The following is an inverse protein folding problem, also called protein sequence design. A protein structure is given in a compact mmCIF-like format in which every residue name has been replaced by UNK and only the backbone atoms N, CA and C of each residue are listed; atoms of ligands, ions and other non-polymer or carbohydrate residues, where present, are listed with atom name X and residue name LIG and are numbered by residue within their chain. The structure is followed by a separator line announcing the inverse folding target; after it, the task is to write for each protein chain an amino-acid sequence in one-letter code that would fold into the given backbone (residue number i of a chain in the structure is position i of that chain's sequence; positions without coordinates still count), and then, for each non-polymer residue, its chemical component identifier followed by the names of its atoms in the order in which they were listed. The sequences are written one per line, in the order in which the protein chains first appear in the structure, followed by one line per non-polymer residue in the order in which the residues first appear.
data_IF_718983482813
#
_entry.id   IF_718983482813
#
_cell.length_a   1.000
_cell.length_b   1.000
_cell.length_c   1.000
_cell.angle_alpha   90.00
_cell.angle_beta   90.00
_cell.angle_gamma   90.00
#
_symmetry.space_group_name_H-M   'P 1'
#
loop_
_entity.id
_entity.type
_entity.pdbx_description
1 polymer ?
#
# COMPACT_ATOMS: atom_id res chain seq x y z
N UNK A 1 -38.72 21.54 -57.30
CA UNK A 1 -38.56 21.73 -55.93
C UNK A 1 -38.81 20.06 -54.90
N UNK A 2 -39.59 19.32 -55.50
CA UNK A 2 -39.94 18.15 -55.04
C UNK A 2 -38.49 17.26 -54.72
N UNK A 3 -37.74 17.28 -56.15
CA UNK A 3 -36.40 16.62 -56.46
C UNK A 3 -35.60 16.84 -55.87
N UNK A 4 -35.34 18.01 -54.95
CA UNK A 4 -34.44 18.62 -53.86
C UNK A 4 -34.61 18.20 -52.43
N UNK A 5 -36.08 17.85 -51.81
CA UNK A 5 -36.34 17.79 -50.56
C UNK A 5 -36.37 16.17 -50.64
N UNK A 6 -36.01 15.08 -50.95
CA UNK A 6 -35.56 13.97 -50.61
C UNK A 6 -34.32 13.79 -50.60
N UNK A 7 -33.54 14.38 -50.91
CA UNK A 7 -31.84 13.79 -50.92
C UNK A 7 -31.51 14.80 -49.50
N UNK A 8 -32.11 15.73 -49.16
CA UNK A 8 -32.21 16.29 -47.47
C UNK A 8 -32.32 16.06 -46.96
N UNK A 9 -33.32 15.46 -47.02
CA UNK A 9 -34.40 14.58 -46.12
C UNK A 9 -33.35 13.04 -45.39
N UNK A 10 -33.24 12.50 -46.60
CA UNK A 10 -32.53 11.43 -46.68
C UNK A 10 -30.88 11.40 -46.15
N UNK A 11 -30.25 12.78 -46.39
CA UNK A 11 -28.69 12.97 -45.64
C UNK A 11 -29.04 13.35 -44.33
N UNK A 12 -30.02 14.19 -43.48
CA UNK A 12 -30.40 14.68 -42.64
C UNK A 12 -30.40 13.29 -41.87
N UNK A 13 -31.01 11.98 -41.88
CA UNK A 13 -31.69 10.86 -41.46
C UNK A 13 -30.07 10.50 -41.65
N UNK A 14 -29.52 9.58 -42.36
CA UNK A 14 -28.49 9.37 -42.48
C UNK A 14 -27.24 10.04 -41.95
N UNK A 15 -26.91 11.24 -41.23
CA UNK A 15 -26.50 12.27 -40.59
C UNK A 15 -26.76 11.93 -38.82
N UNK A 16 -28.25 12.25 -38.66
CA UNK A 16 -28.45 11.92 -37.73
C UNK A 16 -28.17 10.17 -36.69
N UNK A 17 -28.07 8.81 -37.74
CA UNK A 17 -28.13 8.25 -37.08
C UNK A 17 -26.30 8.00 -37.41
N UNK A 18 -25.82 7.84 -37.90
CA UNK A 18 -24.29 8.27 -38.05
C UNK A 18 -23.79 8.76 -36.55
N UNK A 19 -24.28 9.79 -36.43
CA UNK A 19 -23.82 10.83 -35.64
C UNK A 19 -24.40 10.21 -34.12
N UNK A 20 -25.49 10.01 -34.40
CA UNK A 20 -26.05 9.06 -32.87
C UNK A 20 -25.33 7.94 -32.84
N UNK A 21 -24.85 7.29 -33.49
CA UNK A 21 -24.23 5.73 -33.80
C UNK A 21 -22.80 5.90 -32.86
N UNK A 22 -21.92 7.31 -33.55
CA UNK A 22 -20.89 7.52 -32.81
C UNK A 22 -21.05 7.99 -31.24
N UNK A 23 -21.93 8.82 -30.94
CA UNK A 23 -22.17 9.34 -29.58
C UNK A 23 -22.02 8.95 -28.88
N UNK A 24 -23.09 7.37 -29.31
CA UNK A 24 -23.45 6.24 -27.84
C UNK A 24 -22.39 5.57 -27.98
N UNK A 25 -21.58 5.07 -29.16
CA UNK A 25 -20.02 4.27 -29.10
C UNK A 25 -18.98 5.06 -28.07
N UNK A 26 -19.02 5.96 -28.45
CA UNK A 26 -18.58 7.01 -27.32
C UNK A 26 -19.08 7.05 -25.98
N UNK A 27 -20.10 7.40 -26.15
CA UNK A 27 -20.30 7.51 -24.65
C UNK A 27 -19.80 6.13 -24.08
N UNK A 28 -20.55 4.90 -24.40
CA UNK A 28 -20.16 3.32 -23.93
C UNK A 28 -18.45 3.43 -23.85
N UNK A 29 -17.89 3.65 -24.88
CA UNK A 29 -16.71 3.84 -24.30
C UNK A 29 -15.87 4.18 -22.79
N UNK A 30 -16.32 5.54 -22.59
CA UNK A 30 -15.75 6.21 -21.47
C UNK A 30 -16.56 6.25 -20.16
N UNK A 31 -17.82 5.33 -20.33
CA UNK A 31 -18.64 4.81 -19.35
C UNK A 31 -18.03 3.79 -18.65
N UNK A 32 -17.15 2.74 -19.91
CA UNK A 32 -16.51 1.72 -19.47
C UNK A 32 -15.00 1.96 -19.02
N UNK A 33 -14.60 3.33 -19.22
CA UNK A 33 -13.04 3.63 -18.71
C UNK A 33 -13.52 4.81 -17.04
N UNK A 34 -14.72 5.47 -17.13
CA UNK A 34 -15.05 5.76 -15.91
C UNK A 34 -15.04 4.63 -14.90
N UNK A 35 -15.91 3.73 -15.14
CA UNK A 35 -16.53 2.29 -14.03
C UNK A 35 -14.70 1.59 -13.57
N UNK A 36 -13.72 1.33 -14.94
CA UNK A 36 -12.69 1.08 -14.35
C UNK A 36 -11.58 1.54 -13.70
N UNK A 37 -11.83 3.35 -13.81
CA UNK A 37 -10.75 4.14 -12.84
C UNK A 37 -11.43 4.33 -11.53
N UNK A 38 -12.87 3.78 -11.31
CA UNK A 38 -13.42 3.67 -10.08
C UNK A 38 -13.18 2.83 -9.03
N UNK A 39 -13.21 1.43 -10.15
CA UNK A 39 -12.88 0.08 -9.55
C UNK A 39 -11.14 0.55 -9.07
N UNK A 40 -10.14 0.91 -9.85
CA UNK A 40 -8.78 1.05 -9.27
C UNK A 40 -9.01 1.80 -8.06
N UNK A 41 -9.30 3.06 -8.08
CA UNK A 41 -9.30 4.10 -6.86
C UNK A 41 -10.23 2.69 -5.45
N UNK A 42 -10.70 2.60 -5.88
CA UNK A 42 -11.40 2.33 -4.37
C UNK A 42 -10.60 0.76 -3.90
N UNK A 43 -9.67 0.13 -4.81
CA UNK A 43 -8.82 -0.80 -4.47
C UNK A 43 -7.47 -0.43 -4.09
N UNK A 44 -7.48 0.57 -4.56
CA UNK A 44 -6.04 1.93 -4.01
C UNK A 44 -6.60 2.47 -2.39
N UNK A 45 -7.71 2.83 -2.39
CA UNK A 45 -8.07 3.42 -1.03
C UNK A 45 -8.05 2.21 0.10
N UNK A 46 -8.45 0.81 -0.50
CA UNK A 46 -8.63 -0.48 0.34
C UNK A 46 -6.81 -0.78 1.25
N UNK A 47 -5.93 -0.46 0.00
CA UNK A 47 -4.63 -0.90 0.41
C UNK A 47 -4.51 0.46 1.25
N UNK A 48 -4.66 1.40 1.13
CA UNK A 48 -4.58 2.49 1.86
C UNK A 48 -4.72 2.43 3.35
N UNK A 49 -5.82 1.87 3.58
CA UNK A 49 -6.50 1.63 5.09
C UNK A 49 -5.76 0.64 5.58
N UNK A 50 -5.45 -0.09 4.43
CA UNK A 50 -5.03 -2.07 5.28
C UNK A 50 -3.35 -1.49 5.82
N UNK A 51 -2.52 -0.49 5.03
CA UNK A 51 -1.29 -0.12 5.16
C UNK A 51 -1.01 1.03 6.55
N UNK A 52 -1.93 1.71 6.78
CA UNK A 52 -2.50 2.80 7.97
C UNK A 52 -2.84 1.92 9.04
N UNK A 53 -3.44 0.54 8.69
CA UNK A 53 -3.99 -0.06 10.23
C UNK A 53 -2.81 -0.77 10.55
N UNK A 54 -2.13 -1.48 10.13
CA UNK A 54 -0.88 -2.32 10.17
C UNK A 54 0.09 -1.40 10.39
N UNK A 55 0.14 0.19 10.17
CA UNK A 55 1.15 0.66 10.74
C UNK A 55 0.48 1.41 12.15
N UNK A 56 -0.49 1.63 12.43
CA UNK A 56 -1.24 2.07 13.82
C UNK A 56 -0.73 0.95 14.65
N UNK A 57 -1.42 -0.28 14.53
CA UNK A 57 -1.54 -1.57 15.57
C UNK A 57 -0.07 -1.79 15.63
N UNK A 58 0.66 -1.57 14.69
CA UNK A 58 2.49 -1.82 14.76
C UNK A 58 3.45 -0.59 15.87
N UNK A 59 2.47 0.49 15.75
CA UNK A 59 3.09 1.00 16.51
C UNK A 59 2.88 1.44 18.08
N UNK A 60 1.81 0.93 18.20
CA UNK A 60 0.28 0.71 19.85
C UNK A 60 1.44 -0.49 20.21
N UNK A 61 1.60 -1.69 19.74
CA UNK A 61 2.28 -2.38 19.78
C UNK A 61 3.62 -2.63 20.43
N UNK A 62 4.34 -1.57 19.59
CA UNK A 62 5.58 -1.22 19.40
C UNK A 62 6.15 -0.36 21.08
N UNK A 63 5.33 0.83 20.73
CA UNK A 63 5.19 1.40 22.45
C UNK A 63 4.50 0.76 23.40
N UNK A 64 3.97 -0.29 23.42
CA UNK A 64 3.67 -0.55 24.98
C UNK A 64 4.72 -1.97 25.12
N UNK A 65 5.18 -2.48 24.47
CA UNK A 65 6.34 -3.13 24.69
C UNK A 65 7.97 -1.91 25.20
N UNK A 66 7.91 -0.93 24.55
CA UNK A 66 8.88 -0.19 25.52
C UNK A 66 8.24 0.44 26.32
N UNK A 67 7.07 0.44 26.58
CA UNK A 67 6.61 1.13 28.14
C UNK A 67 6.79 -0.27 29.23
N UNK A 68 6.63 -1.52 28.92
CA UNK A 68 7.04 -2.35 29.51
C UNK A 68 8.52 -2.32 29.94
N UNK A 69 9.27 -2.15 29.21
CA UNK A 69 11.11 -2.28 29.39
C UNK A 69 11.11 -1.21 30.46
N UNK A 70 10.65 -0.08 29.77
CA UNK A 70 10.87 1.22 30.72
C UNK A 70 10.15 1.41 32.33
N UNK A 71 8.99 0.93 32.82
CA UNK A 71 8.64 0.23 33.53
C UNK A 71 9.44 -0.77 34.52
N UNK A 72 10.14 -1.72 33.65
CA UNK A 72 11.68 -2.52 34.31
C UNK A 72 12.67 -1.93 34.98
N UNK A 73 12.97 -0.95 34.65
CA UNK A 73 14.32 0.18 34.96
C UNK A 73 13.92 0.46 36.27
N UNK A 74 15.42 0.37 36.82
CA UNK A 74 15.29 0.87 38.64
C UNK A 74 15.43 2.07 39.38
N UNK A 75 14.57 2.85 38.12
CA UNK A 75 13.64 4.21 38.84
C UNK A 75 12.83 4.41 38.00
N UNK A 76 12.14 3.51 37.59
CA UNK A 76 10.76 3.93 36.51
C UNK A 76 9.59 4.70 37.80
N UNK A 77 9.16 5.68 36.79
CA UNK A 77 7.84 6.08 37.32
C UNK A 77 6.94 5.77 36.78
N UNK A 78 6.85 4.30 35.56
CA UNK A 78 5.93 3.94 34.94
C UNK A 78 5.23 2.65 36.24
N UNK A 79 4.16 2.48 36.39
CA UNK A 79 3.45 1.12 36.97
C UNK A 79 3.85 -0.05 36.22
N UNK A 80 4.51 -1.29 36.53
CA UNK A 80 4.80 -2.79 35.82
C UNK A 80 3.83 -3.05 35.47
N UNK A 81 2.56 -2.85 36.45
CA UNK A 81 1.08 -3.96 36.04
C UNK A 81 0.26 -3.31 34.93
N UNK A 82 0.13 -1.83 35.31
CA UNK A 82 -0.44 -1.05 34.14
C UNK A 82 0.25 -1.07 32.78
N UNK A 83 1.57 -1.43 32.91
CA UNK A 83 2.42 -1.48 31.14
C UNK A 83 2.41 -2.79 30.43
N UNK A 84 1.89 -3.58 31.52
CA UNK A 84 1.47 -5.43 31.35
C UNK A 84 0.30 -5.36 30.95
N UNK A 85 -0.66 -4.74 31.16
CA UNK A 85 -1.85 -5.09 31.05
C UNK A 85 -2.08 -4.20 29.55
N UNK A 86 -1.69 -2.90 29.24
CA UNK A 86 -1.47 -2.54 28.22
C UNK A 86 -0.90 -3.03 27.07
N UNK A 87 0.12 -3.80 27.77
CA UNK A 87 1.09 -4.63 26.43
C UNK A 87 0.09 -6.15 25.80
N UNK A 88 -0.40 -6.35 27.09
CA UNK A 88 -1.33 -7.48 26.83
C UNK A 88 -2.79 -7.55 25.99
N UNK A 89 -3.68 -5.84 26.25
CA UNK A 89 -4.42 -5.64 25.39
C UNK A 89 -4.12 -5.65 23.91
N UNK A 90 -2.60 -4.92 23.69
CA UNK A 90 -1.83 -4.61 22.42
C UNK A 90 -1.37 -6.21 21.71
N UNK A 91 -1.33 -7.17 22.20
CA UNK A 91 -0.81 -8.47 21.52
C UNK A 91 -2.66 -8.92 21.58
N UNK A 92 -3.37 -8.55 21.69
CA UNK A 92 -4.77 -9.51 21.60
C UNK A 92 -5.10 -8.85 20.48
N UNK A 93 -5.49 -7.35 20.67
CA UNK A 93 -5.50 -6.27 19.03
C UNK A 93 -4.76 -6.76 17.98
N UNK A 94 -3.09 -7.12 17.70
CA UNK A 94 -2.15 -7.63 16.87
C UNK A 94 -3.00 -8.96 16.36
N UNK A 95 -3.11 -9.94 17.06
CA UNK A 95 -3.30 -11.08 17.09
C UNK A 95 -4.36 -11.23 16.60
N UNK A 96 -5.21 -10.76 16.77
CA UNK A 96 -7.06 -10.73 16.23
C UNK A 96 -6.73 -10.04 14.67
N UNK A 97 -5.88 -9.14 14.74
CA UNK A 97 -5.82 -8.41 13.15
C UNK A 97 -5.09 -9.32 12.49
N UNK A 98 -4.23 -9.91 12.75
CA UNK A 98 -3.43 -11.02 11.63
C UNK A 98 -3.51 -11.67 10.47
N UNK A 99 -4.83 -12.55 10.82
CA UNK A 99 -5.21 -13.20 9.43
C UNK A 99 -5.89 -12.27 9.02
N UNK A 100 -6.87 -10.97 9.07
CA UNK A 100 -7.28 -10.15 7.88
C UNK A 100 -5.88 -9.60 7.62
N UNK A 101 -4.82 -8.97 7.89
CA UNK A 101 -3.47 -8.59 7.27
C UNK A 101 -3.10 -9.45 6.00
N UNK A 102 -3.14 -11.08 6.32
CA UNK A 102 -2.62 -11.65 5.39
C UNK A 102 -2.93 -11.50 4.36
N UNK A 103 -4.48 -12.20 4.45
CA UNK A 103 -5.49 -12.20 3.28
C UNK A 103 -5.69 -10.94 2.32
N UNK A 104 -5.72 -9.74 3.19
CA UNK A 104 -5.75 -8.28 2.33
C UNK A 104 -4.38 -7.95 2.27
N UNK A 105 -3.14 -8.21 2.10
CA UNK A 105 -1.86 -7.71 1.56
C UNK A 105 -1.68 -9.18 0.77
N UNK A 106 -2.16 -10.76 0.64
CA UNK A 106 -2.38 -11.11 -0.30
C UNK A 106 -3.29 -10.84 -1.60
N UNK A 107 -4.49 -10.23 -1.66
CA UNK A 107 -5.11 -9.89 -2.46
C UNK A 107 -4.65 -8.09 -3.10
N UNK A 108 -4.65 -7.35 -2.49
CA UNK A 108 -4.40 -6.08 -2.62
C UNK A 108 -2.52 -5.89 -3.26
N UNK A 109 -1.78 -6.44 -2.55
CA UNK A 109 -0.33 -6.65 -3.33
C UNK A 109 0.25 -7.97 -4.14
N UNK A 110 0.38 -8.94 -2.91
CA UNK A 110 1.04 -10.27 -3.31
C UNK A 110 1.32 -11.08 -2.00
N UNK A 111 1.45 -12.08 -2.62
CA UNK A 111 1.92 -13.25 -1.21
C UNK A 111 3.23 -13.21 -0.45
N UNK A 112 3.99 -12.47 -0.70
CA UNK A 112 5.08 -12.05 -0.95
C UNK A 112 5.20 -11.21 0.44
N UNK A 113 4.51 -10.10 0.44
CA UNK A 113 4.10 -8.73 1.29
C UNK A 113 3.23 -9.84 2.35
N UNK A 114 2.66 -10.83 2.16
CA UNK A 114 1.91 -11.24 3.51
C UNK A 114 3.28 -12.14 4.22
N UNK A 115 4.02 -12.75 3.57
CA UNK A 115 4.95 -13.69 4.08
C UNK A 115 5.96 -12.74 4.67
N UNK A 116 6.49 -11.44 4.04
CA UNK A 116 7.41 -10.76 4.78
C UNK A 116 6.55 -9.88 6.11
N UNK A 117 4.77 -9.88 6.10
CA UNK A 117 4.68 -9.43 7.54
C UNK A 117 4.72 -10.16 8.91
N UNK A 118 4.59 -12.10 8.40
CA UNK A 118 5.37 -12.56 9.42
C UNK A 118 6.51 -12.70 9.57
N UNK A 119 7.34 -12.91 8.78
CA UNK A 119 9.05 -12.63 9.10
C UNK A 119 9.35 -11.62 9.14
N UNK A 120 9.19 -10.21 9.05
CA UNK A 120 9.84 -9.22 8.91
C UNK A 120 9.51 -8.42 10.26
N UNK A 121 7.88 -8.84 10.57
CA UNK A 121 7.40 -7.94 11.69
C UNK A 121 6.67 -8.91 12.90
N UNK A 122 5.84 -9.52 12.72
CA UNK A 122 4.81 -10.82 13.48
C UNK A 122 6.34 -11.83 14.15
N UNK A 123 6.89 -12.33 13.65
CA UNK A 123 8.25 -12.87 14.23
C UNK A 123 8.94 -12.42 15.32
N UNK A 124 9.97 -10.91 14.89
CA UNK A 124 10.53 -10.57 15.54
C UNK A 124 9.59 -9.67 17.09
N UNK A 125 8.81 -9.88 16.62
CA UNK A 125 7.80 -8.98 17.99
C UNK A 125 7.21 -10.43 19.10
N UNK A 126 7.02 -11.43 17.91
CA UNK A 126 7.05 -12.35 19.22
C UNK A 126 8.34 -12.98 20.01
N UNK A 127 9.63 -12.74 19.39
CA UNK A 127 10.74 -12.87 19.99
C UNK A 127 10.87 -12.00 20.76
N UNK A 128 10.90 -10.76 20.70
CA UNK A 128 11.17 -9.57 21.51
C UNK A 128 9.82 -9.94 23.04
N UNK A 129 8.89 -10.39 22.21
CA UNK A 129 7.91 -10.47 23.77
C UNK A 129 8.28 -11.32 24.81
N UNK A 130 8.71 -12.35 24.08
CA UNK A 130 9.59 -13.77 25.19
C UNK A 130 10.50 -13.33 25.96
N UNK A 131 11.14 -12.67 25.34
CA UNK A 131 12.26 -11.54 26.26
C UNK A 131 11.79 -10.70 27.29
N UNK A 132 10.75 -10.09 27.29
CA UNK A 132 10.40 -9.43 28.46
C UNK A 132 9.89 -10.24 29.13
N UNK A 133 9.20 -10.80 28.57
CA UNK A 133 7.97 -12.40 29.71
C UNK A 133 8.84 -12.87 30.66
N UNK A 134 10.48 -12.85 29.90
CA UNK A 134 11.67 -13.94 30.87
C UNK A 134 12.12 -12.87 31.70
N UNK A 135 12.26 -11.49 31.50
CA UNK A 135 12.69 -10.60 32.61
C UNK A 135 11.51 -9.96 33.40
N UNK A 136 10.29 -9.88 33.03
CA UNK A 136 8.95 -9.52 34.23
C UNK A 136 8.57 -10.93 35.19
N UNK A 137 8.94 -12.08 34.38
CA UNK A 137 9.15 -13.25 35.37
C UNK A 137 10.25 -13.48 36.91
N UNK A 138 11.64 -13.16 35.95
CA UNK A 138 12.44 -12.79 36.78
C UNK A 138 12.32 -12.08 37.88
N UNK A 139 12.01 -10.71 37.67
CA UNK A 139 11.29 -9.24 38.59
C UNK A 139 10.25 -9.72 39.52
N UNK A 140 9.33 -10.87 39.04
CA UNK A 140 8.18 -11.49 40.03
C UNK A 140 8.64 -12.77 40.92
N UNK A 141 9.99 -13.30 40.64
CA UNK A 141 10.43 -14.10 41.34
C UNK A 141 11.18 -13.69 42.42
N UNK A 142 11.38 -12.13 42.40
CA UNK A 142 12.19 -11.77 43.53
C UNK A 142 13.76 -10.96 42.86
N UNK A 143 14.18 -11.47 41.40
CA UNK A 143 15.10 -11.47 41.16
C UNK A 143 15.60 -10.01 41.12
N UNK A 144 16.76 -9.38 41.04
CA UNK A 144 17.30 -7.78 40.97
C UNK A 144 17.24 -7.74 39.65
N UNK A 145 16.38 -7.07 39.05
CA UNK A 145 16.82 -7.17 37.52
C UNK A 145 17.94 -5.90 37.14
N UNK A 146 18.96 -5.92 36.13
CA UNK A 146 20.26 -5.44 36.19
C UNK A 146 19.82 -4.60 34.42
N UNK A 147 20.46 -3.66 34.36
CA UNK A 147 20.02 -3.16 32.86
C UNK A 147 20.48 -3.55 31.78
N UNK A 148 21.36 -4.47 32.37
CA UNK A 148 21.78 -5.66 30.73
C UNK A 148 20.78 -7.10 30.60
N UNK A 149 20.46 -6.89 31.64
CA UNK A 149 19.08 -7.66 31.32
C UNK A 149 17.97 -7.31 30.30
N UNK A 150 17.79 -6.63 30.44
CA UNK A 150 17.15 -5.57 29.56
C UNK A 150 17.86 -4.82 27.90
N UNK A 151 19.02 -5.20 28.30
CA UNK A 151 19.73 -5.14 26.85
C UNK A 151 19.44 -5.85 25.45
N UNK A 152 19.18 -6.74 25.74
CA UNK A 152 18.49 -7.67 25.10
C UNK A 152 17.48 -7.51 24.04
N UNK A 153 16.22 -7.42 25.25
CA UNK A 153 15.07 -6.75 24.21
C UNK A 153 14.91 -5.44 23.92
N UNK A 154 15.40 -4.66 24.63
CA UNK A 154 16.08 -3.09 23.56
C UNK A 154 16.34 -3.09 22.51
N UNK A 155 17.53 -3.99 22.17
CA UNK A 155 18.21 -4.34 20.84
C UNK A 155 17.14 -4.75 19.74
N UNK A 156 16.70 -6.03 20.70
CA UNK A 156 15.35 -6.57 19.50
C UNK A 156 14.25 -5.23 18.91
N UNK A 157 14.23 -4.47 19.86
CA UNK A 157 12.82 -3.38 19.80
C UNK A 157 13.17 -2.38 18.91
N UNK A 158 14.68 -2.04 18.57
CA UNK A 158 15.28 -1.07 17.95
C UNK A 158 15.08 -2.16 16.59
N UNK A 159 15.81 -2.99 16.10
CA UNK A 159 16.43 -3.95 15.11
C UNK A 159 14.52 -4.20 14.60
N UNK A 160 13.65 -4.62 15.24
CA UNK A 160 12.11 -4.56 14.58
C UNK A 160 11.76 -3.47 14.40
N UNK A 161 11.96 -1.97 14.98
CA UNK A 161 12.01 -0.86 14.48
C UNK A 161 12.37 -0.54 13.17
N UNK A 162 13.74 -0.60 12.95
CA UNK A 162 14.03 -0.86 11.68
C UNK A 162 13.76 -1.50 10.94
N UNK A 163 13.20 -3.18 10.63
CA UNK A 163 12.79 -3.97 10.11
C UNK A 163 11.65 -3.42 9.45
N UNK A 164 10.86 -3.55 10.52
CA UNK A 164 9.09 -2.87 10.19
C UNK A 164 9.37 -1.46 9.30
N UNK A 165 9.90 -0.58 9.34
CA UNK A 165 9.84 0.48 8.59
C UNK A 165 10.06 0.43 7.51
N UNK A 166 11.06 -0.83 6.94
CA UNK A 166 11.51 -1.01 5.99
C UNK A 166 10.45 -2.01 5.14
N UNK A 167 9.83 -2.57 5.61
CA UNK A 167 8.49 -3.17 5.18
C UNK A 167 6.94 -1.86 4.72
N UNK A 168 6.95 -1.32 5.66
CA UNK A 168 6.18 -0.32 5.65
C UNK A 168 6.40 0.70 4.28
N UNK A 169 7.79 1.24 4.61
CA UNK A 169 8.36 1.82 3.13
C UNK A 169 7.67 1.15 2.02
N UNK A 170 8.26 -0.05 2.17
CA UNK A 170 8.17 -0.48 0.50
C UNK A 170 6.42 -0.95 0.19
N UNK A 171 5.48 -0.87 1.21
CA UNK A 171 3.94 -0.93 0.85
C UNK A 171 3.34 0.44 0.24
N UNK A 172 4.61 1.32 1.05
CA UNK A 172 3.82 2.66 1.10
C UNK A 172 4.30 3.15 -0.44
N UNK A 173 5.60 2.72 -1.19
CA UNK A 173 6.35 2.79 -2.34
C UNK A 173 5.61 2.32 -3.42
N UNK A 174 5.15 0.96 -2.95
CA UNK A 174 4.01 0.17 -3.95
C UNK A 174 2.47 0.92 -4.07
N UNK A 175 1.86 1.84 -2.98
CA UNK A 175 0.71 2.10 -3.06
C UNK A 175 1.49 3.71 -4.16
N UNK A 176 2.08 4.21 -4.23
CA UNK A 176 2.62 5.48 -4.26
C UNK A 176 2.33 5.51 -6.14
N UNK A 177 3.27 4.12 -6.12
CA UNK A 177 3.50 3.59 -7.84
C UNK A 177 2.13 2.95 -8.60
N UNK A 178 1.61 2.34 -7.67
CA UNK A 178 0.21 2.01 -8.14
C UNK A 178 -1.04 3.41 -8.45
N UNK A 179 -0.44 4.23 -7.52
CA UNK A 179 -1.08 5.79 -7.51
C UNK A 179 -1.04 6.37 -9.05
N UNK A 180 0.07 6.23 -8.85
CA UNK A 180 1.23 7.17 -9.78
C UNK A 180 0.43 6.69 -11.44
N UNK A 181 0.44 4.94 -11.64
CA UNK A 181 -0.52 4.72 -12.68
C UNK A 181 -1.66 4.83 -13.05
N UNK A 182 -2.29 5.13 -11.91
CA UNK A 182 -3.54 5.28 -12.11
C UNK A 182 -4.56 6.59 -12.43
N UNK A 183 -3.44 7.85 -11.66
CA UNK A 183 -4.06 9.11 -11.78
C UNK A 183 -3.00 9.74 -13.26
N UNK A 184 -1.91 9.55 -13.44
CA UNK A 184 -1.14 10.05 -14.29
C UNK A 184 -0.96 9.26 -15.65
N UNK A 185 -1.08 7.77 -15.40
CA UNK A 185 -1.32 6.89 -16.18
C UNK A 185 0.59 6.15 -16.46
N UNK A 186 0.71 5.36 -17.36
CA UNK A 186 2.11 4.38 -16.87
C UNK A 186 2.48 5.25 -18.18
N UNK A 187 4.05 5.84 -17.25
CA UNK A 187 5.08 6.12 -18.35
C UNK A 187 5.81 5.31 -18.86
N UNK A 188 6.01 5.19 -20.45
CA UNK A 188 6.48 4.11 -20.76
C UNK A 188 7.67 5.16 -21.39
N UNK A 189 9.10 5.17 -21.23
CA UNK A 189 10.24 5.71 -21.98
C UNK A 189 10.47 4.97 -23.19
N UNK A 190 11.19 5.43 -24.61
CA UNK A 190 11.67 5.29 -25.28
C UNK A 190 12.47 3.67 -25.27
N UNK A 191 12.19 2.88 -25.73
CA UNK A 191 13.07 1.83 -25.58
C UNK A 191 13.09 0.70 -26.67
N UNK A 192 13.71 -0.04 -27.15
CA UNK A 192 13.87 -0.72 -28.07
C UNK A 192 12.50 -1.96 -27.66
N UNK A 193 12.12 -2.50 -26.56
CA UNK A 193 11.52 -3.76 -26.28
C UNK A 193 9.94 -3.23 -26.22
N UNK A 194 9.89 -1.82 -26.34
CA UNK A 194 8.51 -1.33 -25.59
C UNK A 194 7.90 -0.92 -27.17
N UNK A 195 8.56 -0.33 -28.65
CA UNK A 195 7.96 0.19 -29.35
C UNK A 195 6.39 -0.20 -29.75
N UNK A 196 6.12 -1.25 -29.57
CA UNK A 196 4.73 -2.02 -30.15
C UNK A 196 3.96 -1.18 -28.89
N UNK A 197 3.94 -0.56 -28.10
CA UNK A 197 2.95 0.77 -27.58
C UNK A 197 3.01 1.68 -27.84
N UNK A 198 4.08 2.24 -28.74
CA UNK A 198 3.46 3.72 -29.40
C UNK A 198 2.68 3.48 -31.17
N UNK A 199 2.13 4.23 -30.67
CA UNK A 199 1.54 4.77 -32.17
C UNK A 199 2.24 5.31 -32.82
N UNK A 200 2.14 5.29 -34.11
CA UNK A 200 2.74 5.72 -35.27
C UNK A 200 3.30 6.93 -35.23
N UNK A 201 2.26 7.69 -34.86
CA UNK A 201 1.87 9.19 -34.12
C UNK A 201 3.23 9.43 -32.90
N UNK A 202 3.11 8.89 -32.01
CA UNK A 202 4.11 8.83 -31.18
C UNK A 202 5.32 8.28 -31.20
N UNK A 203 5.47 7.58 -32.37
CA UNK A 203 7.00 7.32 -32.75
C UNK A 203 7.24 8.77 -33.84
N UNK A 204 6.26 9.32 -34.65
CA UNK A 204 6.90 10.56 -35.13
C UNK A 204 7.00 11.50 -34.46
N UNK A 205 6.75 11.82 -33.50
CA UNK A 205 6.62 12.88 -32.22
C UNK A 205 8.06 12.67 -31.67
N UNK A 206 8.36 11.54 -31.49
CA UNK A 206 9.70 11.25 -31.06
C UNK A 206 11.37 11.42 -31.46
N UNK A 207 10.67 11.56 -32.72
CA UNK A 207 12.00 12.29 -33.70
C UNK A 207 12.04 13.74 -33.36
N UNK A 208 11.12 14.31 -33.43
CA UNK A 208 11.69 15.74 -32.91
C UNK A 208 11.62 16.17 -31.15
N UNK A 209 11.77 15.07 -30.66
CA UNK A 209 12.20 15.18 -28.59
C UNK A 209 13.63 15.74 -28.71
N UNK A 210 13.85 16.55 -28.15
CA UNK A 210 15.32 17.01 -27.85
C UNK A 210 15.77 15.79 -26.76
N UNK A 211 16.99 15.57 -27.10
CA UNK A 211 18.02 14.77 -26.37
C UNK A 211 18.40 14.83 -25.14
N UNK A 212 17.85 15.50 -24.24
CA UNK A 212 17.49 16.15 -23.12
C UNK A 212 16.42 15.84 -22.55
N UNK A 213 15.27 15.58 -23.11
CA UNK A 213 14.38 15.56 -22.42
C UNK A 213 13.93 13.86 -22.74
N UNK A 214 14.38 13.07 -22.08
CA UNK A 214 13.43 11.24 -22.27
C UNK A 214 12.80 11.17 -22.49
N UNK A 215 12.12 11.10 -23.86
CA UNK A 215 10.97 10.89 -24.65
C UNK A 215 9.86 9.74 -23.87
N UNK A 216 8.72 9.69 -23.77
CA UNK A 216 7.99 9.31 -23.04
C UNK A 216 6.62 9.01 -23.50
N UNK A 217 5.92 7.98 -23.74
CA UNK A 217 4.04 8.36 -23.79
C UNK A 217 3.89 7.71 -22.23
N UNK A 218 2.37 8.71 -21.92
CA UNK A 218 1.64 8.24 -20.94
C UNK A 218 0.48 7.36 -21.58
N UNK A 219 0.40 6.20 -21.09
CA UNK A 219 -0.31 4.99 -21.46
C UNK A 219 -1.51 5.28 -20.45
N UNK A 220 -2.77 5.57 -20.37
CA UNK A 220 -3.74 4.90 -19.64
C UNK A 220 -3.73 3.15 -19.00
N UNK A 221 -3.13 2.59 -18.32
CA UNK A 221 -3.29 1.47 -18.49
C UNK A 221 -5.05 1.20 -18.66
#
# INVERSE_FOLDING_TARGET
MMAAIVPVLVGALVTAIAGNFLVQRWQMRNWREQQRQLGYKAELDDLRKLIEEISTKYADRHNAMRNVISSLAPNSHLVLEEALDAYRGQVVIWNGALNSFYVRLRISIDYASAIRLEHDVHEPFALAGRKIEAVVRAKRQGEEISWRDLSEAKELLNKLQGTSYGFLRDLTTDYSDRRSEIFEGRKIFYRDGVLTEYSTFDLIKAIFALPIDKFYIIRTS
#
